data_IF_205606130830
#
_entry.id   IF_205606130830
#
_cell.length_a   1.000
_cell.length_b   1.000
_cell.length_c   1.000
_cell.angle_alpha   90.00
_cell.angle_beta   90.00
_cell.angle_gamma   90.00
#
_symmetry.space_group_name_H-M   'P 1'
#
loop_
_entity.id
_entity.type
_entity.pdbx_description
1 polymer ?
#
# COMPACT_ATOMS: atom_id res chain seq x y z
N UNK A 1 31.13 7.06 -22.45
CA UNK A 1 29.92 6.15 -22.66
C UNK A 1 29.67 5.66 -24.08
N UNK A 2 29.81 4.40 -24.59
CA UNK A 2 29.13 4.55 -25.39
C UNK A 2 27.29 4.29 -25.62
N UNK A 3 26.73 5.25 -26.76
CA UNK A 3 25.58 5.61 -26.48
C UNK A 3 24.20 4.85 -26.12
N UNK A 4 24.71 3.81 -26.26
CA UNK A 4 23.69 2.46 -26.09
C UNK A 4 23.89 2.19 -24.43
N UNK A 5 24.82 2.82 -23.74
CA UNK A 5 25.10 2.38 -22.35
C UNK A 5 24.83 3.27 -21.92
N UNK A 6 24.38 4.73 -22.29
CA UNK A 6 23.85 6.08 -21.62
C UNK A 6 22.43 5.64 -20.99
N UNK A 7 21.61 5.11 -21.44
CA UNK A 7 20.11 5.09 -21.08
C UNK A 7 20.36 4.40 -19.11
N UNK A 8 21.64 3.41 -18.97
CA UNK A 8 21.76 2.55 -18.05
C UNK A 8 22.54 3.24 -17.11
N UNK A 9 23.47 3.51 -17.73
CA UNK A 9 24.41 4.34 -17.26
C UNK A 9 23.70 5.65 -16.30
N UNK A 10 22.58 6.74 -17.06
CA UNK A 10 21.55 7.16 -16.34
C UNK A 10 20.58 6.83 -15.26
N UNK A 11 20.43 5.74 -15.39
CA UNK A 11 18.90 4.83 -14.74
C UNK A 11 20.03 4.52 -13.37
N UNK A 12 21.47 4.18 -13.36
CA UNK A 12 22.00 3.28 -12.20
C UNK A 12 22.86 3.77 -11.62
N UNK A 13 23.76 5.03 -12.60
CA UNK A 13 25.19 5.74 -11.83
C UNK A 13 25.14 6.81 -11.73
N UNK A 14 24.24 7.55 -12.53
CA UNK A 14 24.13 9.38 -12.56
C UNK A 14 23.35 9.68 -11.60
N UNK A 15 22.57 9.29 -11.03
CA UNK A 15 22.09 9.99 -9.56
C UNK A 15 22.74 9.63 -8.20
N UNK A 16 23.66 8.49 -8.59
CA UNK A 16 24.99 8.56 -7.34
C UNK A 16 26.20 9.61 -7.34
N UNK A 17 26.51 9.86 -8.83
CA UNK A 17 27.33 11.00 -8.99
C UNK A 17 26.79 11.87 -8.40
N UNK A 18 25.94 12.47 -9.04
CA UNK A 18 25.73 13.63 -8.84
C UNK A 18 25.24 14.09 -7.38
N UNK A 19 24.94 12.75 -6.86
CA UNK A 19 24.81 12.96 -5.06
C UNK A 19 26.32 13.16 -4.42
N UNK A 20 26.95 12.76 -4.85
CA UNK A 20 28.46 12.89 -4.22
C UNK A 20 29.58 13.80 -4.64
N UNK A 21 29.17 14.60 -5.89
CA UNK A 21 30.14 15.34 -6.57
C UNK A 21 29.28 16.07 -7.73
N UNK A 22 29.79 17.12 -7.63
CA UNK A 22 29.20 18.25 -8.76
C UNK A 22 29.76 17.26 -10.20
N UNK A 23 28.62 17.16 -10.66
CA UNK A 23 28.78 16.89 -12.18
C UNK A 23 28.60 17.59 -13.20
N UNK A 24 29.68 18.09 -13.97
CA UNK A 24 29.40 18.69 -14.94
C UNK A 24 29.07 17.81 -15.97
N UNK A 25 27.56 18.50 -16.47
CA UNK A 25 27.21 17.74 -17.96
C UNK A 25 27.52 18.17 -19.04
N UNK A 26 27.73 17.48 -20.23
CA UNK A 26 27.85 18.49 -21.49
C UNK A 26 26.24 18.94 -21.65
N UNK A 27 26.11 20.07 -22.36
CA UNK A 27 24.98 20.21 -22.95
C UNK A 27 24.34 19.35 -23.95
N UNK A 28 25.07 18.72 -24.19
CA UNK A 28 24.83 17.54 -25.45
C UNK A 28 24.19 16.52 -24.76
N UNK A 29 24.39 16.18 -23.73
CA UNK A 29 23.62 14.56 -22.78
C UNK A 29 22.19 15.13 -22.46
N UNK A 30 21.45 14.65 -22.39
CA UNK A 30 19.91 15.22 -22.30
C UNK A 30 19.81 13.70 -21.18
N UNK A 31 20.20 13.80 -19.80
CA UNK A 31 20.39 13.04 -18.60
C UNK A 31 18.93 13.48 -18.58
N UNK A 32 18.68 11.93 -17.89
CA UNK A 32 17.10 11.87 -17.15
C UNK A 32 17.44 12.23 -15.95
N UNK A 33 16.73 13.26 -15.36
CA UNK A 33 16.73 13.39 -13.84
C UNK A 33 15.58 12.76 -13.12
N UNK A 34 16.31 12.03 -12.05
CA UNK A 34 15.30 11.06 -11.35
C UNK A 34 14.33 12.37 -10.31
N UNK A 35 13.10 12.01 -10.56
CA UNK A 35 11.74 12.28 -10.09
C UNK A 35 11.94 11.81 -8.72
N UNK A 36 11.68 12.59 -8.06
CA UNK A 36 11.03 12.70 -6.29
C UNK A 36 10.68 11.23 -6.44
N UNK A 37 10.55 10.39 -5.53
CA UNK A 37 9.84 8.92 -5.38
C UNK A 37 8.32 9.01 -5.05
N UNK A 38 7.38 8.19 -5.21
CA UNK A 38 5.84 8.27 -5.07
C UNK A 38 5.98 7.30 -4.37
N UNK A 39 4.95 7.10 -3.42
CA UNK A 39 4.20 5.63 -3.04
C UNK A 39 3.54 4.69 -3.66
N UNK A 40 3.91 3.77 -4.13
CA UNK A 40 3.20 2.60 -4.45
C UNK A 40 2.52 1.60 -3.47
N UNK A 41 0.59 1.50 -4.02
CA UNK A 41 0.20 0.50 -3.58
C UNK A 41 -0.43 -0.48 -4.68
N UNK A 42 0.02 -1.60 -4.87
CA UNK A 42 -0.34 -2.79 -5.30
C UNK A 42 -1.76 -3.47 -4.62
N UNK A 43 -2.66 -3.61 -5.30
CA UNK A 43 -3.72 -4.15 -4.51
C UNK A 43 -4.13 -5.56 -4.94
N UNK A 44 -4.17 -6.50 -4.19
CA UNK A 44 -5.23 -7.55 -5.65
C UNK A 44 -6.58 -8.47 -4.56
N UNK A 45 -7.59 -7.72 -4.92
CA UNK A 45 -8.95 -9.04 -4.20
C UNK A 45 -9.27 -9.66 -5.51
N UNK A 46 -9.45 -10.68 -4.00
CA UNK A 46 -9.65 -12.01 -4.02
C UNK A 46 -10.84 -12.16 -4.18
N UNK A 47 -11.35 -13.68 -3.97
CA UNK A 47 -12.49 -14.29 -3.82
C UNK A 47 -12.61 -14.50 -2.06
N UNK A 48 -13.17 -14.96 -1.01
CA UNK A 48 -13.43 -14.86 -0.01
C UNK A 48 -13.05 -13.47 0.85
N UNK A 49 -13.48 -12.00 0.31
CA UNK A 49 -13.22 -10.69 1.17
C UNK A 49 -11.82 -10.65 1.49
N UNK A 50 -11.12 -11.39 0.94
CA UNK A 50 -9.52 -11.33 0.92
C UNK A 50 -8.68 -10.22 -0.29
N UNK A 51 -7.87 -9.41 0.36
CA UNK A 51 -6.92 -8.05 -0.36
C UNK A 51 -5.03 -8.61 -0.12
N UNK A 52 -4.64 -8.67 -1.18
CA UNK A 52 -3.50 -8.34 -0.84
C UNK A 52 -3.10 -7.20 -1.35
N UNK A 53 -1.79 -6.62 -0.43
CA UNK A 53 -1.62 -5.63 -0.27
C UNK A 53 0.31 -5.90 -1.27
N UNK A 54 0.74 -4.96 -1.83
CA UNK A 54 2.07 -5.01 -1.80
C UNK A 54 2.47 -3.48 -2.06
N UNK A 55 3.03 -3.22 -0.88
CA UNK A 55 4.02 -1.76 -0.99
C UNK A 55 5.35 -1.12 -1.39
N UNK A 56 5.71 -0.06 -2.15
CA UNK A 56 6.25 0.18 -2.65
C UNK A 56 6.99 1.40 -3.02
N UNK A 57 8.29 1.79 -2.73
CA UNK A 57 8.55 3.11 -3.78
C UNK A 57 8.64 3.41 -5.37
N UNK A 58 8.06 4.03 -5.55
CA UNK A 58 7.96 4.25 -7.52
C UNK A 58 9.04 5.03 -7.67
N UNK A 59 10.31 5.09 -8.08
CA UNK A 59 11.30 5.65 -8.58
C UNK A 59 10.93 6.50 -10.35
N UNK A 60 10.59 7.64 -11.45
CA UNK A 60 10.87 7.55 -12.38
C UNK A 60 12.26 7.97 -13.06
N UNK A 61 12.72 7.08 -13.98
CA UNK A 61 14.16 7.68 -14.42
C UNK A 61 13.93 7.90 -16.24
N UNK A 62 14.07 9.00 -16.66
CA UNK A 62 13.31 9.54 -18.05
C UNK A 62 12.48 8.48 -18.65
N UNK A 63 12.17 7.90 -19.09
CA UNK A 63 10.63 7.08 -19.89
C UNK A 63 10.29 5.92 -18.87
N UNK A 64 11.49 5.72 -18.09
CA UNK A 64 10.95 4.14 -17.64
C UNK A 64 10.91 4.30 -15.70
N UNK A 65 10.36 3.08 -15.03
CA UNK A 65 9.93 3.41 -13.88
C UNK A 65 10.41 2.48 -13.01
N UNK A 66 11.54 2.60 -11.62
CA UNK A 66 11.97 1.38 -11.18
C UNK A 66 10.98 1.25 -9.47
N UNK A 67 10.58 0.70 -9.38
CA UNK A 67 9.80 -0.09 -7.73
C UNK A 67 10.94 -0.77 -7.07
N UNK A 68 10.91 0.05 -5.89
CA UNK A 68 12.11 -0.24 -4.74
C UNK A 68 11.52 -0.43 -3.79
N UNK A 69 12.16 -1.66 -2.21
CA UNK A 69 11.18 -2.20 -1.26
C UNK A 69 11.16 -0.83 -0.59
N UNK A 70 10.29 -0.47 0.47
CA UNK A 70 10.03 0.17 1.61
C UNK A 70 11.60 0.51 2.45
N UNK A 71 11.90 -1.46 2.44
CA UNK A 71 13.09 -1.33 3.59
C UNK A 71 14.90 -0.88 2.53
N UNK A 72 15.11 -0.15 3.01
CA UNK A 72 16.41 0.46 2.06
C UNK A 72 17.45 -0.76 2.16
N UNK A 73 17.47 -1.07 3.56
CA UNK A 73 18.42 -2.52 3.74
C UNK A 73 18.51 -3.69 2.71
N UNK A 74 16.88 -3.68 2.52
CA UNK A 74 16.83 -4.63 1.30
C UNK A 74 16.96 -4.45 -0.44
N UNK A 75 17.25 -3.17 -0.57
CA UNK A 75 17.48 -2.42 -1.70
C UNK A 75 18.62 -1.30 -1.48
N UNK A 76 19.53 -1.35 -1.90
CA UNK A 76 20.52 -0.13 -1.67
C UNK A 76 20.80 0.20 -3.10
N UNK A 77 19.43 0.48 -3.78
CA UNK A 77 19.88 1.13 -5.29
C UNK A 77 20.20 2.54 -4.75
N UNK A 78 21.27 2.71 -5.80
CA UNK A 78 21.83 4.82 -5.80
C UNK A 78 20.87 5.17 -5.54
N UNK A 79 19.71 5.08 -6.84
CA UNK A 79 18.90 5.91 -6.41
C UNK A 79 17.77 6.62 -5.59
N UNK A 80 17.99 6.43 -4.48
CA UNK A 80 17.14 6.13 -3.19
C UNK A 80 17.09 7.39 -2.76
N UNK A 81 16.23 8.29 -2.45
CA UNK A 81 16.42 9.59 -1.43
C UNK A 81 16.07 9.42 -0.04
N UNK A 82 16.65 8.90 1.17
CA UNK A 82 16.20 8.77 2.27
C UNK A 82 15.09 9.71 2.61
N UNK A 83 15.24 11.07 2.70
CA UNK A 83 14.84 11.94 3.18
C UNK A 83 13.02 12.33 2.13
N UNK A 84 13.08 12.35 1.23
CA UNK A 84 11.84 12.10 0.67
C UNK A 84 11.49 10.92 0.73
N UNK A 85 11.76 9.81 0.98
CA UNK A 85 11.15 8.61 1.28
C UNK A 85 10.53 8.71 2.81
N UNK A 86 11.16 9.37 3.84
CA UNK A 86 10.77 9.34 5.45
C UNK A 86 9.91 10.46 4.80
N UNK A 87 9.21 11.57 4.59
CA UNK A 87 8.77 12.64 4.52
C UNK A 87 7.28 11.95 4.01
N UNK A 88 7.46 11.02 2.89
CA UNK A 88 6.23 10.42 2.01
C UNK A 88 5.85 9.37 3.00
N UNK A 89 6.81 8.39 3.95
CA UNK A 89 6.27 7.92 5.00
C UNK A 89 5.66 8.23 6.14
N UNK A 90 5.97 9.84 6.58
CA UNK A 90 5.58 10.28 7.62
C UNK A 90 4.06 11.23 7.36
N UNK A 91 3.79 11.15 5.61
CA UNK A 91 2.34 11.49 5.57
C UNK A 91 1.46 10.28 5.32
N UNK A 92 1.76 9.33 5.09
CA UNK A 92 0.53 8.47 5.07
C UNK A 92 -0.13 8.33 6.54
N UNK A 93 -1.69 8.43 5.91
CA UNK A 93 -2.01 8.26 7.57
C UNK A 93 -2.10 6.35 7.89
N UNK A 94 -2.63 6.67 9.40
CA UNK A 94 -2.71 5.22 9.58
C UNK A 94 -4.16 4.59 8.77
N UNK A 95 -4.09 3.51 8.27
CA UNK A 95 -5.62 2.60 7.51
C UNK A 95 -5.23 1.17 7.86
N UNK A 96 -6.39 0.45 7.03
CA UNK A 96 -6.36 -0.52 7.73
C UNK A 96 -4.86 -1.98 7.57
N UNK A 97 -4.23 -1.13 6.96
CA UNK A 97 -3.16 -2.30 6.90
C UNK A 97 -2.02 -2.40 8.17
N UNK A 98 -1.46 -3.51 7.72
CA UNK A 98 -0.25 -3.39 9.02
C UNK A 98 0.41 -2.29 8.63
N UNK A 99 1.08 -1.90 10.01
CA UNK A 99 2.28 -0.77 9.83
C UNK A 99 3.27 -1.35 10.89
N UNK A 100 4.57 -1.06 10.88
CA UNK A 100 5.68 -0.94 11.88
C UNK A 100 5.91 0.14 12.17
N UNK A 101 6.20 0.60 13.70
CA UNK A 101 6.37 1.98 14.02
C UNK A 101 8.04 2.40 14.32
N UNK A 102 8.27 3.00 13.60
CA UNK A 102 9.92 3.47 13.41
C UNK A 102 9.94 5.04 13.83
N UNK A 103 10.30 5.42 14.99
CA UNK A 103 10.24 6.55 15.36
C UNK A 103 8.66 7.34 15.91
N UNK A 104 8.49 8.64 15.26
CA UNK A 104 7.02 9.19 15.26
C UNK A 104 6.18 8.71 13.54
N UNK A 105 6.75 7.54 13.08
CA UNK A 105 6.39 7.13 11.58
C UNK A 105 5.96 5.93 11.77
N UNK A 106 4.42 5.95 10.91
CA UNK A 106 4.22 4.56 10.72
C UNK A 106 4.53 3.80 9.38
N UNK A 107 5.32 3.43 9.48
CA UNK A 107 6.06 2.43 7.89
C UNK A 107 4.83 1.18 7.78
N UNK A 108 3.94 1.38 6.46
CA UNK A 108 2.91 0.04 6.46
C UNK A 108 4.32 -1.19 5.88
N UNK A 109 3.41 -1.88 6.24
CA UNK A 109 4.10 -3.21 5.79
C UNK A 109 4.49 -3.70 4.30
N UNK A 110 5.31 -3.83 3.80
CA UNK A 110 5.33 -3.87 2.39
C UNK A 110 4.48 -5.03 2.01
N UNK A 111 4.54 -6.69 2.15
CA UNK A 111 3.56 -7.30 2.05
C UNK A 111 2.63 -7.42 2.99
N UNK A 112 1.43 -7.72 2.75
CA UNK A 112 0.13 -7.87 3.79
C UNK A 112 -1.01 -8.30 3.19
N UNK A 113 -1.93 -8.96 4.02
CA UNK A 113 -3.18 -9.25 3.54
C UNK A 113 -3.85 -8.94 4.70
N UNK A 114 -4.87 -8.33 3.94
CA UNK A 114 -6.53 -8.20 4.63
C UNK A 114 -7.21 -9.55 4.67
N UNK A 115 -8.14 -9.08 5.88
CA UNK A 115 -9.29 -10.26 5.35
C UNK A 115 -10.71 -9.23 5.97
N UNK A 116 -11.90 -9.41 5.26
CA UNK A 116 -13.02 -9.10 6.08
C UNK A 116 -13.12 -8.00 5.82
N UNK A 117 -13.34 -7.30 7.34
CA UNK A 117 -13.66 -5.84 7.63
C UNK A 117 -12.74 -4.61 7.05
N UNK A 118 -11.42 -5.15 7.20
CA UNK A 118 -9.89 -4.63 6.53
C UNK A 118 -10.06 -3.89 5.26
N UNK A 119 -10.12 -6.03 4.53
CA UNK A 119 -10.59 -5.22 2.52
C UNK A 119 -11.68 -4.39 2.70
N UNK A 120 -12.99 -4.45 3.34
CA UNK A 120 -13.92 -3.64 2.64
C UNK A 120 -13.43 -2.29 3.09
N UNK A 121 -12.76 -1.67 4.43
CA UNK A 121 -12.55 -0.64 5.11
C UNK A 121 -11.46 0.02 3.84
N UNK A 122 -10.42 -1.16 3.09
CA UNK A 122 -9.53 -0.98 1.99
C UNK A 122 -10.42 0.10 0.86
N UNK A 123 -11.17 -0.65 0.47
CA UNK A 123 -11.86 -0.75 -1.05
C UNK A 123 -13.07 0.50 -1.11
N UNK A 124 -13.58 1.00 0.28
CA UNK A 124 -14.87 2.03 0.25
C UNK A 124 -14.29 3.44 0.71
N UNK A 125 -12.94 3.58 1.60
CA UNK A 125 -13.17 4.56 2.33
C UNK A 125 -11.33 4.82 2.02
N UNK A 126 -10.58 3.93 1.54
CA UNK A 126 -9.22 3.97 1.67
C UNK A 126 -8.36 4.54 0.16
N UNK A 127 -8.87 4.03 -1.42
CA UNK A 127 -8.25 3.93 -2.48
C UNK A 127 -8.15 5.06 -2.87
N UNK A 128 -9.45 5.91 -2.62
CA UNK A 128 -9.48 7.29 -3.39
C UNK A 128 -8.66 8.45 -2.59
N UNK A 129 -8.85 8.08 -1.31
CA UNK A 129 -8.32 9.13 -0.14
C UNK A 129 -6.59 8.84 -0.37
N UNK A 130 -5.71 7.51 -0.57
CA UNK A 130 -4.88 7.18 -0.70
C UNK A 130 -4.16 8.05 -2.52
N UNK A 131 -5.04 8.24 -3.33
CA UNK A 131 -4.70 8.16 -4.49
C UNK A 131 -4.77 10.27 -4.83
N UNK A 132 -5.80 10.70 -3.73
CA UNK A 132 -5.51 11.86 -3.83
C UNK A 132 -4.40 12.69 -3.02
N UNK A 133 -3.55 11.59 -2.28
CA UNK A 133 -2.50 11.92 -1.35
C UNK A 133 -1.57 11.71 -2.49
N UNK A 134 -1.50 11.38 -3.47
CA UNK A 134 -0.86 10.95 -4.36
C UNK A 134 0.23 9.60 -4.81
N UNK A 135 -0.34 9.06 -3.80
CA UNK A 135 -0.04 7.30 -3.96
C UNK A 135 -0.61 7.00 -5.38
N UNK A 136 0.73 6.30 -5.70
CA UNK A 136 0.14 5.75 -7.21
C UNK A 136 -0.62 3.93 -6.59
N UNK A 137 -2.10 3.92 -6.84
CA UNK A 137 -2.58 3.23 -6.48
C UNK A 137 -2.97 2.34 -7.96
N UNK A 138 -2.39 0.90 -8.11
CA UNK A 138 -2.61 0.01 -8.76
C UNK A 138 -3.70 -1.18 -8.17
N UNK A 139 -5.10 -1.35 -9.10
CA UNK A 139 -5.83 -2.45 -8.32
C UNK A 139 -5.99 -3.66 -9.56
N UNK A 140 -6.11 -4.48 -9.09
CA UNK A 140 -6.50 -5.34 -9.84
C UNK A 140 -7.67 -6.83 -9.20
N UNK A 141 -7.80 -7.65 -9.75
CA UNK A 141 -9.55 -8.35 -9.42
C UNK A 141 -10.38 -7.20 -9.57
N UNK A 142 -11.61 -7.41 -8.92
CA UNK A 142 -12.52 -6.38 -8.35
C UNK A 142 -13.04 -7.08 -6.50
N UNK A 143 -13.08 -5.79 -6.39
CA UNK A 143 -13.61 -5.41 -4.77
C UNK A 143 -15.08 -5.77 -4.54
N UNK A 144 -15.45 -6.87 -3.28
CA UNK A 144 -16.55 -7.03 -3.24
C UNK A 144 -17.89 -5.98 -3.27
N UNK A 145 -18.72 -5.72 -3.91
CA UNK A 145 -19.33 -4.54 -3.18
C UNK A 145 -20.40 -4.53 -2.13
N UNK A 146 -19.38 -3.74 -0.99
CA UNK A 146 -19.59 -3.74 0.66
C UNK A 146 -20.65 -2.48 0.74
N UNK A 147 -21.57 -2.90 0.93
CA UNK A 147 -22.19 -2.26 2.08
C UNK A 147 -22.36 -2.01 3.30
N UNK A 148 -22.30 -0.90 3.70
CA UNK A 148 -21.64 -0.41 4.87
C UNK A 148 -23.37 -0.23 5.49
N UNK A 149 -23.90 -0.90 6.38
CA UNK A 149 -25.50 -1.60 7.29
C UNK A 149 -25.35 0.00 7.84
N UNK A 150 -25.93 0.98 7.74
CA UNK A 150 -26.06 2.03 7.93
C UNK A 150 -27.20 2.31 9.49
N UNK A 151 -28.04 0.81 9.98
CA UNK A 151 -28.56 0.20 11.25
C UNK A 151 -27.92 -0.52 11.81
N UNK A 152 -28.18 -0.35 13.18
CA UNK A 152 -27.11 -1.50 14.04
C UNK A 152 -27.91 -2.80 13.66
N UNK A 153 -27.41 -3.70 13.94
CA UNK A 153 -28.23 -5.08 13.47
C UNK A 153 -28.87 -5.21 14.76
N UNK A 154 -30.27 -5.61 14.37
CA UNK A 154 -31.05 -6.02 15.61
C UNK A 154 -31.07 -7.35 16.52
N UNK A 155 -30.47 -7.71 17.07
CA UNK A 155 -30.05 -9.35 17.83
C UNK A 155 -31.50 -9.43 18.83
N UNK A 156 -31.89 -10.59 18.27
CA UNK A 156 -33.07 -10.73 18.91
C UNK A 156 -32.78 -12.52 20.05
N UNK A 157 -32.74 -12.65 20.90
CA UNK A 157 -32.88 -13.82 21.64
C UNK A 157 -34.20 -14.71 22.34
N UNK A 158 -34.24 -15.70 21.38
CA UNK A 158 -35.15 -16.72 22.31
C UNK A 158 -35.18 -17.36 22.86
N UNK A 159 -35.80 -17.97 24.06
CA UNK A 159 -35.30 -19.27 24.63
C UNK A 159 -36.61 -19.59 24.82
N UNK A 160 -36.94 -21.20 24.42
CA UNK A 160 -37.21 -22.05 24.09
C UNK A 160 -37.36 -23.22 25.53
N UNK A 161 -38.55 -23.20 26.36
CA UNK A 161 -38.32 -24.65 26.98
C UNK A 161 -38.37 -25.66 26.83
N UNK A 162 -37.49 -26.76 27.37
CA UNK A 162 -37.24 -27.94 26.68
C UNK A 162 -38.32 -29.03 27.03
N UNK A 163 -38.50 -29.94 26.04
CA UNK A 163 -39.55 -30.85 26.36
C UNK A 163 -39.14 -31.51 27.64
N UNK A 164 -40.41 -31.99 28.55
CA UNK A 164 -40.35 -32.51 29.96
C UNK A 164 -38.92 -33.68 30.06
N UNK A 165 -38.20 -33.54 31.05
CA UNK A 165 -36.80 -34.29 31.03
C UNK A 165 -35.91 -33.83 30.38
N UNK A 166 -35.57 -32.67 30.24
CA UNK A 166 -34.19 -32.68 30.31
C UNK A 166 -34.16 -30.99 30.93
N UNK A 167 -32.66 -30.80 31.35
CA UNK A 167 -32.15 -29.77 32.00
C UNK A 167 -31.40 -28.97 31.02
N UNK A 168 -31.43 -29.02 29.61
CA UNK A 168 -30.97 -27.82 28.17
C UNK A 168 -31.86 -26.95 28.06
N UNK A 169 -31.82 -25.68 27.93
CA UNK A 169 -32.86 -24.81 27.22
C UNK A 169 -32.27 -24.55 25.73
N UNK A 170 -33.05 -24.73 25.05
CA UNK A 170 -32.61 -23.97 23.22
C UNK A 170 -32.86 -22.84 23.22
N UNK A 171 -31.67 -21.61 23.01
CA UNK A 171 -31.81 -20.38 22.70
C UNK A 171 -31.84 -20.59 21.13
N UNK A 172 -32.51 -19.75 21.05
CA UNK A 172 -32.30 -19.07 19.28
C UNK A 172 -32.00 -17.99 19.14
N UNK A 173 -30.57 -17.41 18.42
CA UNK A 173 -30.41 -16.25 18.16
C UNK A 173 -30.62 -15.64 16.98
N UNK A 174 -31.25 -14.62 16.80
CA UNK A 174 -31.63 -14.14 15.29
C UNK A 174 -31.00 -12.97 15.00
N UNK A 175 -30.30 -12.63 13.96
CA UNK A 175 -29.95 -11.44 13.69
C UNK A 175 -30.28 -10.79 12.16
N UNK A 176 -31.46 -9.80 12.34
CA UNK A 176 -31.88 -9.02 10.95
C UNK A 176 -30.89 -7.76 10.85
N UNK A 177 -30.93 -6.98 9.27
CA UNK A 177 -30.34 -6.52 9.24
C UNK A 177 -31.09 -5.49 8.20
#
# INVERSE_FOLDING_TARGET
>A
IPDAEVPAFAAHFYPTLRRMTSVEVDDAVDLPEAERPRLLLRVDFRADHVSILHWALRYRVGQGALDVSLDAGRDPSALRDPEAEAHLLAALPAGPWPAIEIGNAHRPVENARLDGPATAQLAELWLDPLRELGVIVEVTGEPVDYRLATEAPEVSLSVTDPPEGTDWFNLAVRVSI
#
